data_IF_844411808243
#
_entry.id   IF_844411808243
#
_cell.length_a   1.000
_cell.length_b   1.000
_cell.length_c   1.000
_cell.angle_alpha   90.00
_cell.angle_beta   90.00
_cell.angle_gamma   90.00
#
_symmetry.space_group_name_H-M   'P 1'
#
loop_
_entity.id
_entity.type
_entity.pdbx_description
1 polymer ?
#
# COMPACT_ATOMS: atom_id res chain seq x y z
N UNK A 1 -1.64 -1.56 -15.14
CA UNK A 1 -2.69 -1.98 -14.14
C UNK A 1 -3.93 -2.62 -15.20
N UNK A 2 -3.71 -4.61 -14.73
CA UNK A 2 -4.77 -4.95 -15.52
C UNK A 2 -5.71 -5.77 -14.52
N UNK A 3 -6.91 -5.54 -14.92
CA UNK A 3 -8.05 -6.12 -13.67
C UNK A 3 -7.32 -7.58 -13.91
N UNK A 4 -8.11 -8.28 -12.66
CA UNK A 4 -7.66 -9.73 -12.44
C UNK A 4 -9.51 -9.65 -12.32
N UNK A 5 -10.93 -10.19 -12.95
CA UNK A 5 -12.30 -10.39 -12.91
C UNK A 5 -12.56 -8.88 -12.07
N UNK A 6 -12.28 -7.95 -12.65
CA UNK A 6 -12.82 -6.46 -12.06
C UNK A 6 -12.04 -5.92 -10.63
N UNK A 7 -11.46 -6.88 -10.31
CA UNK A 7 -10.17 -6.43 -9.08
C UNK A 7 -9.03 -5.54 -9.27
N UNK A 8 -9.09 -4.05 -8.91
CA UNK A 8 -7.54 -3.78 -9.86
C UNK A 8 -6.42 -4.54 -8.45
N UNK A 9 -5.82 -5.06 -9.42
CA UNK A 9 -4.66 -6.18 -8.74
C UNK A 9 -3.56 -5.25 -9.57
N UNK A 10 -2.67 -5.46 -9.14
CA UNK A 10 -1.05 -4.88 -9.32
C UNK A 10 -0.34 -6.65 -9.23
N UNK A 11 0.45 -6.25 -10.89
CA UNK A 11 0.79 -7.68 -9.95
C UNK A 11 2.60 -7.79 -9.81
N UNK A 12 2.86 -8.39 -8.95
CA UNK A 12 4.52 -8.07 -8.70
C UNK A 12 5.47 -8.59 -10.12
N UNK A 13 6.48 -7.94 -10.16
CA UNK A 13 7.57 -8.39 -11.61
C UNK A 13 7.52 -9.45 -11.69
N UNK A 14 7.29 -10.50 -12.46
CA UNK A 14 7.48 -12.04 -12.72
C UNK A 14 8.76 -12.45 -12.55
N UNK A 15 10.12 -10.84 -12.29
CA UNK A 15 11.51 -11.24 -12.52
C UNK A 15 12.20 -11.72 -10.50
N UNK A 16 10.82 -11.41 -10.41
CA UNK A 16 11.19 -11.71 -8.75
C UNK A 16 11.17 -13.45 -7.81
N UNK A 17 12.11 -13.65 -7.24
CA UNK A 17 11.99 -15.11 -6.45
C UNK A 17 11.40 -15.12 -5.41
N UNK A 18 11.09 -16.30 -5.10
CA UNK A 18 10.35 -16.26 -3.98
C UNK A 18 10.68 -15.89 -2.35
N UNK A 19 12.21 -15.62 -1.90
CA UNK A 19 12.75 -14.80 -1.52
C UNK A 19 12.56 -13.60 -0.99
N UNK A 20 12.74 -12.96 -2.66
CA UNK A 20 12.22 -11.56 -2.68
C UNK A 20 11.46 -11.28 -2.35
N UNK A 21 10.20 -11.72 -2.66
CA UNK A 21 9.22 -12.04 -2.47
C UNK A 21 8.70 -11.63 -1.12
N UNK A 22 9.34 -12.67 -0.01
CA UNK A 22 8.84 -12.76 1.38
C UNK A 22 9.58 -11.29 2.03
N UNK A 23 10.62 -11.22 1.46
CA UNK A 23 11.71 -10.18 2.00
C UNK A 23 11.13 -8.76 1.83
N UNK A 24 10.19 -8.26 1.01
CA UNK A 24 9.61 -7.59 0.78
C UNK A 24 8.18 -7.40 1.65
N UNK A 25 7.56 -8.33 1.43
CA UNK A 25 6.37 -8.99 2.27
C UNK A 25 6.73 -7.94 4.07
N UNK A 26 7.61 -8.31 4.66
CA UNK A 26 7.99 -7.38 5.60
C UNK A 26 8.05 -5.89 5.65
N UNK A 27 8.17 -4.61 4.34
CA UNK A 27 8.21 -3.82 4.34
C UNK A 27 7.13 -3.02 3.76
N UNK A 28 6.33 -3.47 5.20
CA UNK A 28 4.76 -3.06 5.11
C UNK A 28 4.51 -2.18 6.01
N UNK A 29 3.75 -0.97 6.01
CA UNK A 29 3.18 0.12 7.01
C UNK A 29 1.39 -0.38 7.12
N UNK A 30 0.86 -0.48 8.05
CA UNK A 30 -0.42 -0.73 8.62
C UNK A 30 -1.27 0.93 9.08
N UNK A 31 -2.05 1.31 8.46
CA UNK A 31 -2.84 2.77 9.00
C UNK A 31 -3.85 1.74 9.54
N UNK A 32 -4.03 1.62 10.82
CA UNK A 32 -5.32 1.16 11.57
C UNK A 32 -6.44 2.89 11.09
N UNK A 33 -7.70 2.17 11.20
CA UNK A 33 -8.82 3.20 11.76
C UNK A 33 -8.59 4.38 10.73
N UNK A 34 -8.70 3.84 9.53
CA UNK A 34 -8.45 4.72 8.24
C UNK A 34 -9.69 5.47 7.92
N UNK A 35 -9.77 7.00 7.86
CA UNK A 35 -10.62 7.89 7.31
C UNK A 35 -11.65 7.15 6.56
N UNK A 36 -13.29 7.46 6.55
CA UNK A 36 -13.89 6.56 5.52
C UNK A 36 -13.23 7.48 3.93
N UNK A 37 -13.15 8.90 4.01
CA UNK A 37 -12.63 9.33 2.52
C UNK A 37 -11.47 8.65 2.18
N UNK A 38 -10.45 8.24 2.82
CA UNK A 38 -8.97 7.16 2.45
C UNK A 38 -9.49 6.29 2.39
N UNK A 39 -10.12 5.81 0.90
CA UNK A 39 -10.77 4.61 0.52
C UNK A 39 -9.79 4.15 -1.02
N UNK A 40 -9.75 3.02 -1.67
CA UNK A 40 -9.33 2.49 -2.72
C UNK A 40 -9.03 3.74 -3.84
N UNK A 41 -10.51 4.02 -4.09
CA UNK A 41 -10.70 4.65 -5.26
C UNK A 41 -10.07 6.45 -4.80
N UNK A 42 -10.11 6.63 -3.69
CA UNK A 42 -9.34 7.70 -3.41
C UNK A 42 -7.83 7.68 -3.84
N UNK A 43 -7.49 6.83 -3.49
CA UNK A 43 -5.85 6.38 -3.21
C UNK A 43 -5.24 6.49 -4.41
N UNK A 44 -6.62 5.55 -5.37
CA UNK A 44 -6.03 5.65 -7.30
C UNK A 44 -5.74 7.14 -7.90
N UNK A 45 -7.00 7.99 -7.09
CA UNK A 45 -7.09 9.12 -7.97
C UNK A 45 -6.27 9.89 -8.09
N UNK A 46 -5.62 11.11 -9.21
CA UNK A 46 -4.60 11.39 -9.56
C UNK A 46 -3.94 12.51 -8.31
N UNK A 47 -4.74 12.88 -7.96
CA UNK A 47 -4.17 14.00 -6.52
C UNK A 47 -3.94 13.38 -5.94
N UNK A 48 -3.83 12.14 -5.54
CA UNK A 48 -2.98 11.43 -4.63
C UNK A 48 -1.40 10.13 -5.01
N UNK A 49 -1.72 10.08 -6.48
CA UNK A 49 -1.02 9.66 -6.75
C UNK A 49 0.69 9.96 -6.22
N UNK A 50 0.69 11.41 -6.49
CA UNK A 50 2.22 12.38 -6.00
C UNK A 50 2.57 12.19 -4.88
N UNK A 51 1.58 11.72 -3.74
CA UNK A 51 1.94 11.24 -2.19
C UNK A 51 2.65 9.84 -2.49
N UNK A 52 2.22 9.27 -3.11
CA UNK A 52 2.16 8.05 -3.29
C UNK A 52 3.83 7.83 -3.74
N UNK A 53 4.01 8.16 -4.78
CA UNK A 53 5.03 8.70 -5.59
C UNK A 53 6.25 8.78 -4.36
N UNK A 54 5.94 10.17 -3.72
CA UNK A 54 7.01 10.79 -2.79
C UNK A 54 7.14 10.03 -1.77
N UNK A 55 6.03 9.32 -1.19
CA UNK A 55 6.86 8.08 -0.05
C UNK A 55 7.49 6.89 -0.66
N UNK A 56 7.52 6.88 -2.06
CA UNK A 56 7.80 5.54 -2.60
C UNK A 56 7.06 4.24 -2.47
N UNK A 57 5.83 4.63 -1.87
CA UNK A 57 4.25 3.23 -2.02
C UNK A 57 4.49 2.74 -3.31
N UNK A 58 4.72 1.61 -3.11
CA UNK A 58 5.04 0.48 -4.27
C UNK A 58 3.61 -0.06 -4.95
N UNK A 59 2.64 -0.33 -3.52
CA UNK A 59 1.74 -1.00 -3.58
C UNK A 59 0.21 -0.63 -2.39
N UNK A 60 -0.74 -0.32 -2.33
CA UNK A 60 -1.44 -0.39 -0.95
C UNK A 60 -2.69 -1.28 -1.26
N UNK A 61 -3.01 -1.63 -0.58
CA UNK A 61 -4.49 -2.56 -0.30
C UNK A 61 -5.12 -2.15 0.93
N UNK A 62 -6.50 -1.87 0.74
CA UNK A 62 -7.76 -1.63 1.26
C UNK A 62 -7.95 -2.71 2.27
N UNK A 63 -8.67 -3.41 3.63
CA UNK A 63 -8.75 -4.51 3.97
C UNK A 63 -9.98 -4.21 5.01
N UNK A 64 -11.04 -4.53 3.99
CA UNK A 64 -12.54 -3.94 5.04
C UNK A 64 -13.06 -5.30 5.99
N UNK A 65 -12.99 -5.82 6.98
CA UNK A 65 -13.40 -6.31 8.01
C UNK A 65 -15.38 -6.41 8.02
N UNK A 66 -15.67 -7.33 8.75
CA UNK A 66 -17.02 -7.39 8.77
C UNK A 66 -17.87 -6.79 9.91
N UNK A 67 -17.34 -6.27 10.80
CA UNK A 67 -17.47 -5.50 11.62
C UNK A 67 -17.43 -3.54 11.40
N UNK A 68 -17.05 -3.75 9.87
CA UNK A 68 -17.04 -2.52 9.83
C UNK A 68 -15.80 -1.72 9.34
N UNK A 69 -15.19 -1.79 10.48
CA UNK A 69 -13.62 -1.47 10.42
C UNK A 69 -12.72 -1.65 9.29
N UNK A 70 -11.86 -0.36 9.22
CA UNK A 70 -11.11 -0.87 7.98
C UNK A 70 -9.53 -0.53 7.75
N UNK A 71 -8.34 -1.13 7.30
CA UNK A 71 -6.97 -1.16 7.23
C UNK A 71 -6.46 -0.76 6.03
N UNK A 72 -5.32 -0.18 6.17
CA UNK A 72 -4.49 0.27 4.76
C UNK A 72 -3.48 -0.40 5.08
N UNK A 73 -3.23 -1.10 4.32
CA UNK A 73 -2.06 -1.73 4.11
C UNK A 73 -0.71 -1.81 2.83
N UNK A 74 0.19 -0.89 3.13
CA UNK A 74 1.36 0.18 2.30
C UNK A 74 2.36 -0.86 2.35
N UNK A 75 2.89 -0.86 0.99
CA UNK A 75 3.72 -1.62 0.41
C UNK A 75 4.93 -1.24 0.00
N UNK A 76 5.97 -1.11 0.64
CA UNK A 76 7.24 -0.27 0.47
C UNK A 76 8.43 -1.06 -0.33
N UNK A 77 9.60 -0.04 -1.44
CA UNK A 77 10.36 -1.02 -2.13
C UNK A 77 11.54 -1.81 -1.30
N UNK A 78 12.11 -0.42 -0.38
CA UNK A 78 12.91 -1.14 0.54
C UNK A 78 12.73 -0.86 2.14
N UNK A 79 13.44 -1.21 3.06
CA UNK A 79 13.36 -0.68 4.40
C UNK A 79 13.00 0.82 4.92
N UNK A 80 14.50 1.27 3.92
CA UNK A 80 14.65 3.08 4.60
C UNK A 80 13.50 3.26 3.67
N UNK A 81 12.55 3.25 3.15
CA UNK A 81 11.61 3.96 2.51
C UNK A 81 10.16 3.67 3.93
N UNK A 82 10.37 2.37 4.18
CA UNK A 82 9.48 2.09 5.20
C UNK A 82 9.71 2.92 6.67
N UNK A 83 10.99 3.32 7.14
CA UNK A 83 11.30 3.67 7.68
C UNK A 83 11.12 5.10 7.98
N UNK A 84 11.08 5.65 7.03
CA UNK A 84 11.31 6.71 6.97
C UNK A 84 9.69 7.36 6.68
N UNK A 85 8.85 6.81 6.00
CA UNK A 85 7.18 7.25 6.43
C UNK A 85 6.81 6.74 7.95
N UNK A 86 7.61 5.63 8.35
CA UNK A 86 6.65 5.68 10.02
C UNK A 86 7.45 7.18 10.97
N UNK A 87 8.25 7.46 10.37
CA UNK A 87 9.49 8.48 11.19
C UNK A 87 8.45 9.98 10.82
N UNK A 88 8.15 9.81 9.76
CA UNK A 88 7.33 11.00 9.32
C UNK A 88 5.94 11.12 10.31
N UNK A 89 5.12 9.78 10.21
CA UNK A 89 4.39 10.10 10.87
C UNK A 89 3.43 10.57 12.55
N UNK A 90 4.85 11.24 13.08
CA UNK A 90 4.75 11.93 14.32
C UNK A 90 4.53 12.95 14.12
N UNK A 91 3.57 13.18 13.57
CA UNK A 91 2.81 14.64 13.75
C UNK A 91 1.06 14.93 14.59
#
# INVERSE_FOLDING_TARGET
MAPLAGIPTQWFPATWNLAERKERERFQAIIYDSPESMNTASLTAPQHLTFLSELNIKMFKEIKFPDGSRKIVEYFKTWEHLQKCISNLTL
#
